data_IF_528055125664
#
_entry.id   IF_528055125664
#
_cell.length_a   1.000
_cell.length_b   1.000
_cell.length_c   1.000
_cell.angle_alpha   90.00
_cell.angle_beta   90.00
_cell.angle_gamma   90.00
#
_symmetry.space_group_name_H-M   'P 1'
#
loop_
_entity.id
_entity.type
_entity.pdbx_description
1 polymer ?
#
# COMPACT_ATOMS: atom_id res chain seq x y z
N UNK A 1 8.81 0.54 -8.30
CA UNK A 1 9.00 -0.65 -7.40
C UNK A 1 7.70 -0.75 -6.35
N UNK A 2 7.35 -1.85 -6.52
CA UNK A 2 5.90 -1.88 -5.43
C UNK A 2 6.40 -2.99 -4.40
N UNK A 3 5.67 -2.94 -3.14
CA UNK A 3 6.10 -3.80 -1.94
C UNK A 3 4.47 -4.05 -2.02
N UNK A 4 4.73 -5.80 -1.48
CA UNK A 4 3.59 -6.57 -0.60
C UNK A 4 3.99 -6.83 0.18
N UNK A 5 3.20 -6.47 1.44
CA UNK A 5 3.31 -7.22 2.78
C UNK A 5 1.72 -7.53 3.41
N UNK A 6 2.41 -8.82 4.39
CA UNK A 6 0.93 -9.05 5.20
C UNK A 6 0.61 -9.02 6.19
N UNK A 7 1.21 -7.73 6.74
CA UNK A 7 1.24 -7.45 7.87
C UNK A 7 1.45 -5.57 8.02
N UNK A 8 0.65 -4.78 8.65
CA UNK A 8 1.10 -3.40 8.84
C UNK A 8 2.47 -3.25 9.61
N UNK A 9 2.83 -4.26 10.63
CA UNK A 9 3.71 -3.88 11.68
C UNK A 9 5.39 -3.66 11.09
N UNK A 10 5.09 -4.55 10.22
CA UNK A 10 6.73 -4.41 9.43
C UNK A 10 7.00 -3.34 8.01
N UNK A 11 4.99 -3.14 7.88
CA UNK A 11 4.66 -2.28 6.65
C UNK A 11 5.47 -1.15 6.48
N UNK A 12 5.75 0.13 7.52
CA UNK A 12 6.68 1.18 7.50
C UNK A 12 7.96 0.86 7.05
N UNK A 13 8.79 0.31 7.16
CA UNK A 13 10.22 -0.01 7.15
C UNK A 13 10.52 -0.60 5.79
N UNK A 14 9.64 -1.95 4.87
CA UNK A 14 9.54 -2.51 3.90
C UNK A 14 9.32 -1.01 2.65
N UNK A 15 7.84 -0.64 3.11
CA UNK A 15 7.50 0.59 2.38
C UNK A 15 8.74 1.72 1.67
N UNK A 16 9.33 1.94 3.01
CA UNK A 16 10.06 2.69 2.60
C UNK A 16 11.39 3.08 1.75
N UNK A 17 11.77 1.63 1.18
CA UNK A 17 12.60 1.18 0.02
C UNK A 17 11.38 1.10 -0.93
N UNK A 18 10.63 1.34 -1.41
CA UNK A 18 9.53 1.24 -2.39
C UNK A 18 9.01 2.51 -3.06
N UNK A 19 8.23 2.82 -4.21
CA UNK A 19 7.57 3.63 -4.04
C UNK A 19 6.29 3.73 -3.81
N UNK A 20 5.58 2.53 -3.87
CA UNK A 20 4.37 2.50 -3.50
C UNK A 20 4.29 1.09 -2.71
N UNK A 21 3.51 0.65 -2.18
CA UNK A 21 3.25 -0.61 -1.57
C UNK A 21 1.90 -0.60 -0.37
N UNK A 22 1.54 -1.65 -0.52
CA UNK A 22 0.40 -2.06 0.88
C UNK A 22 0.59 -3.33 2.00
N UNK A 23 -0.04 -2.69 3.11
CA UNK A 23 0.22 -3.93 3.94
C UNK A 23 -1.13 -4.25 4.51
N UNK A 24 -1.32 -5.49 4.43
CA UNK A 24 -2.81 -6.22 4.63
C UNK A 24 -3.03 -5.82 6.26
N UNK A 25 -4.23 -6.21 6.41
CA UNK A 25 -4.59 -6.36 7.95
C UNK A 25 -6.37 -7.26 7.76
N UNK A 26 -6.20 -7.85 9.02
CA UNK A 26 -7.88 -8.60 8.84
C UNK A 26 -8.70 -8.38 8.07
N UNK A 27 -9.48 -6.54 8.18
CA UNK A 27 -10.67 -5.95 7.78
C UNK A 27 -10.16 -4.87 6.93
N UNK A 28 -8.79 -4.20 7.10
CA UNK A 28 -8.14 -3.28 6.57
C UNK A 28 -7.38 -3.30 6.16
N UNK A 29 -6.68 -2.61 5.26
CA UNK A 29 -5.24 -2.26 4.32
C UNK A 29 -4.75 -0.95 4.72
N UNK A 30 -3.50 -0.49 4.54
CA UNK A 30 -2.61 0.54 3.89
C UNK A 30 -2.05 0.59 3.08
N UNK A 31 -2.13 1.27 2.09
CA UNK A 31 -1.34 2.08 0.71
C UNK A 31 -0.28 2.92 1.49
N UNK A 32 1.09 2.93 0.82
CA UNK A 32 2.06 3.66 1.47
C UNK A 32 2.77 4.11 0.15
N UNK A 33 3.02 5.02 0.28
CA UNK A 33 3.91 5.88 -1.01
C UNK A 33 5.42 6.21 -0.13
N UNK A 34 6.45 6.23 -0.83
CA UNK A 34 7.46 6.65 -0.55
C UNK A 34 7.27 6.10 1.21
N UNK A 35 7.29 5.25 1.36
CA UNK A 35 7.23 5.16 2.93
C UNK A 35 6.28 5.45 3.84
N UNK A 36 5.60 6.31 3.28
CA UNK A 36 4.44 7.28 3.80
C UNK A 36 3.29 6.42 3.58
N UNK A 37 2.07 6.54 4.81
CA UNK A 37 0.83 5.71 4.70
C UNK A 37 0.08 7.01 4.03
N UNK A 38 -0.58 6.42 3.09
CA UNK A 38 -1.41 7.54 2.12
C UNK A 38 -3.09 7.13 2.11
N UNK A 39 -3.10 5.75 2.54
CA UNK A 39 -4.89 5.88 2.40
C UNK A 39 -4.68 4.06 3.32
N UNK A 40 -6.17 4.18 4.15
CA UNK A 40 -6.58 2.94 4.58
C UNK A 40 -7.68 2.51 3.37
N UNK A 41 -8.07 1.10 3.39
CA UNK A 41 -9.12 0.79 2.46
C UNK A 41 -9.55 -0.73 3.22
N UNK A 42 -10.65 -1.02 2.84
CA UNK A 42 -10.89 -2.25 3.43
C UNK A 42 -10.31 -3.16 2.57
N UNK A 43 -9.56 -4.39 2.92
CA UNK A 43 -8.69 -5.64 2.52
C UNK A 43 -9.10 -6.10 1.08
N UNK A 44 -10.70 -6.23 0.78
CA UNK A 44 -11.16 -6.74 -0.48
C UNK A 44 -11.00 -5.62 -1.48
N UNK A 45 -10.58 -4.33 -1.09
CA UNK A 45 -10.17 -2.86 -2.34
C UNK A 45 -9.03 -2.85 -2.39
N UNK A 46 -7.86 -3.39 -1.50
CA UNK A 46 -6.72 -2.94 -1.16
C UNK A 46 -5.88 -2.97 -2.36
N UNK A 47 -6.29 -3.74 -3.38
CA UNK A 47 -4.98 -4.59 -4.48
C UNK A 47 -5.51 -3.34 -5.81
N UNK A 48 -6.90 -3.50 -5.99
CA UNK A 48 -7.67 -2.18 -6.72
C UNK A 48 -7.00 -0.92 -6.53
N UNK A 49 -7.26 -0.54 -4.87
CA UNK A 49 -6.83 1.10 -4.94
C UNK A 49 -5.45 1.33 -4.69
N UNK A 50 -4.51 0.42 -4.89
CA UNK A 50 -2.98 0.22 -4.83
C UNK A 50 -2.94 0.70 -6.62
N UNK A 51 -3.45 -0.13 -7.76
CA UNK A 51 -3.38 -0.39 -9.10
C UNK A 51 -4.22 1.25 -9.63
N UNK A 52 -5.15 1.66 -8.87
CA UNK A 52 -5.44 2.53 -9.07
C UNK A 52 -5.17 4.21 -9.00
N UNK A 53 -4.11 4.03 -7.91
CA UNK A 53 -3.58 5.04 -7.61
C UNK A 53 -2.39 5.29 -8.22
N UNK A 54 -1.55 4.06 -8.79
CA UNK A 54 -0.05 4.00 -9.59
C UNK A 54 -0.99 4.38 -10.87
N UNK A 55 -1.91 4.08 -11.25
CA UNK A 55 -2.23 4.74 -13.10
C UNK A 55 -2.70 6.35 -12.86
N UNK A 56 -3.33 7.03 -11.91
CA UNK A 56 -3.53 7.59 -11.50
C UNK A 56 -2.89 9.21 -11.62
N UNK A 57 -1.31 8.25 -11.19
CA UNK A 57 -0.23 9.30 -11.01
C UNK A 57 0.71 9.17 -12.22
N UNK A 58 0.84 8.27 -13.10
CA UNK A 58 1.31 8.02 -14.44
C UNK A 58 0.77 8.18 -15.39
N UNK A 59 -0.43 9.21 -15.69
CA UNK A 59 -1.29 10.41 -16.38
C UNK A 59 -0.69 11.73 -16.28
#
# INVERSE_FOLDING_TARGET
TVAVMGCVVNGPGEASHADYGIAGGKSEGVIFKHGEPVARVASDRLADALVELIERENQ
#
